data_IF_288832255008
#
_entry.id   IF_288832255008
#
_cell.length_a   1.000
_cell.length_b   1.000
_cell.length_c   1.000
_cell.angle_alpha   90.00
_cell.angle_beta   90.00
_cell.angle_gamma   90.00
#
_symmetry.space_group_name_H-M   'P 1'
#
loop_
_entity.id
_entity.type
_entity.pdbx_description
1 polymer ?
#
# COMPACT_ATOMS: atom_id res chain seq x y z
N UNK A 1 -3.80 51.09 3.63
CA UNK A 1 -4.86 50.98 3.44
C UNK A 1 -5.18 49.97 4.23
N UNK A 2 -5.73 50.28 5.85
CA UNK A 2 -6.55 48.78 6.24
C UNK A 2 -7.17 49.18 6.52
N UNK A 3 -8.31 48.04 6.26
CA UNK A 3 -9.52 47.87 6.24
C UNK A 3 -10.43 47.31 7.71
N UNK A 4 -11.16 48.28 8.20
CA UNK A 4 -11.78 48.17 9.39
C UNK A 4 -12.69 47.46 9.40
N UNK A 5 -13.10 45.90 10.48
CA UNK A 5 -13.63 44.96 10.47
C UNK A 5 -14.49 45.41 11.32
N UNK A 6 -15.84 46.54 11.42
CA UNK A 6 -16.67 46.27 12.45
C UNK A 6 -17.36 45.83 13.26
N UNK A 7 -17.15 45.29 14.75
CA UNK A 7 -17.40 44.17 15.76
C UNK A 7 -18.59 45.11 16.00
N UNK A 8 -20.08 44.25 15.53
CA UNK A 8 -21.29 44.49 15.76
C UNK A 8 -21.61 43.56 16.87
N UNK A 9 -21.41 44.83 18.36
CA UNK A 9 -22.01 44.01 19.67
C UNK A 9 -23.11 43.81 19.77
N UNK A 10 -24.06 42.91 19.35
CA UNK A 10 -25.54 42.77 19.71
C UNK A 10 -25.65 42.32 21.08
N UNK A 11 -26.27 43.24 21.56
CA UNK A 11 -26.92 43.39 23.24
C UNK A 11 -27.67 42.10 23.41
N UNK A 12 -26.87 41.01 24.26
CA UNK A 12 -27.75 39.69 24.66
C UNK A 12 -28.48 40.28 25.90
N UNK A 13 -29.26 40.69 26.22
CA UNK A 13 -30.19 41.55 27.65
C UNK A 13 -31.51 41.11 27.71
N UNK A 14 -32.20 41.38 26.32
CA UNK A 14 -33.67 41.87 26.08
C UNK A 14 -34.46 40.51 25.76
N UNK A 15 -34.33 39.25 26.39
CA UNK A 15 -34.94 38.32 25.84
C UNK A 15 -35.22 37.42 27.11
N UNK A 16 -35.12 37.98 28.28
CA UNK A 16 -36.14 37.10 29.13
C UNK A 16 -37.04 38.09 30.23
N UNK A 17 -38.14 37.89 29.29
CA UNK A 17 -39.01 37.74 30.24
C UNK A 17 -40.74 37.94 29.17
N UNK A 18 -41.26 36.63 28.86
CA UNK A 18 -42.47 35.85 29.10
C UNK A 18 -42.47 34.57 28.70
N UNK A 19 -42.45 33.87 29.88
CA UNK A 19 -42.71 32.21 29.88
C UNK A 19 -43.96 31.78 30.52
N UNK A 20 -44.78 32.65 30.23
CA UNK A 20 -46.03 32.10 30.63
C UNK A 20 -46.09 30.42 30.78
N UNK A 21 -46.06 29.95 32.13
CA UNK A 21 -46.63 29.14 32.70
C UNK A 21 -47.51 28.39 31.61
N UNK A 22 -46.86 27.62 30.87
CA UNK A 22 -47.47 26.15 30.02
C UNK A 22 -47.30 24.86 31.02
N UNK A 23 -48.78 24.42 32.13
CA UNK A 23 -48.39 23.30 32.23
C UNK A 23 -48.08 21.92 31.69
N UNK A 24 -47.17 21.35 31.79
CA UNK A 24 -46.61 20.10 31.30
C UNK A 24 -47.90 18.92 30.82
N UNK A 25 -48.49 18.54 29.88
CA UNK A 25 -49.03 17.85 29.51
C UNK A 25 -48.89 16.27 30.32
N UNK A 26 -49.81 16.22 31.88
CA UNK A 26 -49.23 15.00 32.20
C UNK A 26 -49.71 13.45 31.47
N UNK A 27 -48.49 12.79 31.44
CA UNK A 27 -48.88 10.96 31.41
C UNK A 27 -48.46 10.56 30.07
N UNK A 28 -47.04 11.30 29.33
CA UNK A 28 -46.78 9.79 28.61
C UNK A 28 -45.98 8.61 29.61
N UNK A 29 -46.25 7.88 29.44
CA UNK A 29 -45.35 6.23 30.56
C UNK A 29 -43.88 6.12 29.63
N UNK A 30 -43.03 5.88 30.26
CA UNK A 30 -42.09 5.59 29.19
C UNK A 30 -42.15 4.77 29.06
N UNK A 31 -42.28 4.51 27.43
CA UNK A 31 -41.76 3.30 26.63
C UNK A 31 -40.57 2.40 27.19
N UNK A 32 -40.98 1.38 27.98
CA UNK A 32 -40.03 0.45 28.12
C UNK A 32 -38.90 -0.06 26.61
N UNK A 33 -37.53 0.67 26.74
CA UNK A 33 -37.19 0.40 26.02
C UNK A 33 -36.35 -0.95 25.80
N UNK A 34 -36.93 -1.98 25.36
CA UNK A 34 -36.48 -3.26 25.48
C UNK A 34 -35.13 -2.91 24.82
N UNK A 35 -33.97 -3.43 25.40
CA UNK A 35 -33.04 -3.69 25.42
C UNK A 35 -32.61 -4.77 24.96
N UNK A 36 -32.61 -5.61 23.66
CA UNK A 36 -32.77 -6.81 23.56
C UNK A 36 -31.15 -7.05 23.63
N UNK A 37 -30.86 -8.06 24.26
CA UNK A 37 -29.61 -8.80 25.01
C UNK A 37 -29.06 -9.68 24.09
N UNK A 38 -27.70 -9.86 23.48
CA UNK A 38 -27.30 -11.03 22.21
C UNK A 38 -27.66 -11.89 23.56
N UNK A 39 -27.60 -13.27 22.76
CA UNK A 39 -27.54 -14.72 24.00
C UNK A 39 -26.08 -15.06 23.60
N UNK A 40 -25.66 -15.74 24.89
CA UNK A 40 -24.61 -16.43 24.38
C UNK A 40 -23.65 -17.01 23.18
N UNK A 41 -24.88 -18.25 22.95
CA UNK A 41 -25.27 -18.72 21.65
C UNK A 41 -25.47 -18.19 20.45
N UNK A 42 -25.77 -16.80 20.32
CA UNK A 42 -25.41 -16.28 19.06
C UNK A 42 -24.47 -15.65 19.50
N UNK A 43 -23.75 -15.09 19.87
CA UNK A 43 -21.96 -14.96 19.68
C UNK A 43 -21.64 -15.90 19.40
N UNK A 44 -21.32 -17.06 20.06
CA UNK A 44 -20.92 -18.44 20.18
C UNK A 44 -20.76 -18.85 18.31
N UNK A 45 -22.07 -18.92 17.97
CA UNK A 45 -22.09 -19.54 16.38
C UNK A 45 -21.48 -18.33 15.75
N UNK A 46 -21.61 -16.86 15.78
CA UNK A 46 -20.92 -15.95 14.92
C UNK A 46 -19.25 -16.00 14.74
N UNK A 47 -18.53 -16.15 15.97
CA UNK A 47 -17.25 -16.28 16.24
C UNK A 47 -16.44 -17.86 15.75
N UNK A 48 -17.51 -19.06 15.72
CA UNK A 48 -16.75 -20.50 14.79
C UNK A 48 -17.53 -20.15 13.45
N UNK A 49 -18.10 -19.75 12.44
CA UNK A 49 -18.13 -18.79 11.12
C UNK A 49 -17.09 -18.17 11.02
N UNK A 50 -17.21 -16.67 11.78
CA UNK A 50 -15.87 -16.73 11.09
C UNK A 50 -14.80 -16.88 11.10
N UNK A 51 -14.37 -17.80 12.56
CA UNK A 51 -13.08 -19.06 12.36
C UNK A 51 -12.79 -19.71 11.47
N UNK A 52 -14.11 -20.19 11.26
CA UNK A 52 -13.46 -20.98 9.90
C UNK A 52 -13.39 -20.21 8.05
N UNK A 53 -14.13 -19.50 8.20
CA UNK A 53 -13.63 -18.72 7.01
C UNK A 53 -12.41 -18.00 6.92
N UNK A 54 -12.18 -17.78 8.06
CA UNK A 54 -10.67 -17.20 7.84
C UNK A 54 -9.66 -18.03 8.06
N UNK A 55 -9.42 -19.46 8.81
CA UNK A 55 -8.82 -20.79 8.67
C UNK A 55 -8.32 -21.00 6.65
N UNK A 56 -9.66 -20.81 5.75
CA UNK A 56 -9.53 -20.61 4.51
C UNK A 56 -9.32 -19.59 3.63
N UNK A 57 -9.16 -18.49 4.66
CA UNK A 57 -8.80 -17.38 4.02
C UNK A 57 -7.18 -16.79 4.32
N UNK A 58 -6.71 -17.17 5.33
CA UNK A 58 -5.07 -16.77 5.69
C UNK A 58 -4.34 -17.52 4.40
N UNK A 59 -4.51 -18.60 3.89
CA UNK A 59 -3.60 -18.98 2.80
C UNK A 59 -3.43 -18.57 1.50
N UNK A 60 -4.47 -18.47 1.43
CA UNK A 60 -4.93 -17.94 0.09
C UNK A 60 -4.60 -16.38 -0.03
N UNK A 61 -5.06 -15.57 0.62
CA UNK A 61 -3.80 -14.11 1.04
C UNK A 61 -2.40 -13.93 0.82
N UNK A 62 -2.06 -15.04 1.33
CA UNK A 62 -0.20 -14.86 1.17
C UNK A 62 0.16 -15.57 0.11
N UNK A 63 -0.28 -16.25 -0.22
CA UNK A 63 0.03 -16.74 -1.72
C UNK A 63 -0.67 -15.89 -2.80
N UNK A 64 -1.72 -14.57 -2.52
CA UNK A 64 -1.62 -13.43 -3.55
C UNK A 64 -0.56 -12.26 -3.13
N UNK A 65 -0.18 -12.50 -1.77
CA UNK A 65 0.91 -11.50 -1.71
C UNK A 65 2.06 -11.87 -2.29
N UNK A 66 2.77 -13.15 -2.22
CA UNK A 66 3.98 -13.48 -2.93
C UNK A 66 3.85 -12.97 -4.51
N UNK A 67 2.45 -13.36 -5.25
CA UNK A 67 2.35 -13.18 -6.54
C UNK A 67 2.45 -11.50 -7.09
N UNK A 68 1.94 -10.60 -6.10
CA UNK A 68 2.32 -9.31 -6.37
C UNK A 68 3.67 -8.56 -6.22
N UNK A 69 4.73 -9.42 -5.09
CA UNK A 69 5.73 -9.02 -4.81
C UNK A 69 6.80 -9.95 -6.49
N UNK A 70 6.39 -10.53 -6.69
CA UNK A 70 6.93 -10.72 -8.41
C UNK A 70 6.58 -10.27 -9.43
N UNK A 71 4.99 -9.58 -9.17
CA UNK A 71 4.94 -8.75 -10.22
C UNK A 71 5.68 -7.18 -10.38
N UNK A 72 5.85 -6.20 -9.16
CA UNK A 72 6.36 -5.40 -8.11
C UNK A 72 8.47 -5.64 -9.04
N UNK A 73 9.14 -6.50 -8.23
CA UNK A 73 9.89 -7.35 -8.96
C UNK A 73 10.46 -7.80 -10.27
N UNK A 74 9.35 -7.65 -10.72
CA UNK A 74 9.52 -7.88 -12.75
C UNK A 74 9.44 -6.27 -13.51
N UNK A 75 8.08 -5.43 -12.73
CA UNK A 75 8.25 -4.52 -12.98
C UNK A 75 9.76 -3.54 -13.42
N UNK A 76 9.97 -3.41 -11.75
CA UNK A 76 11.48 -2.96 -11.40
C UNK A 76 12.42 -3.01 -12.14
N UNK A 77 12.62 -4.73 -12.49
CA UNK A 77 13.65 -5.05 -13.17
C UNK A 77 13.37 -4.51 -15.16
N UNK A 78 12.38 -4.42 -15.16
CA UNK A 78 11.82 -3.84 -16.47
C UNK A 78 12.35 -2.44 -16.64
N UNK A 79 11.73 -1.86 -15.88
CA UNK A 79 12.07 0.04 -15.66
C UNK A 79 13.42 0.53 -15.60
N UNK A 80 14.43 -0.96 -14.97
CA UNK A 80 15.98 -0.60 -14.49
C UNK A 80 16.27 -0.58 -16.10
N UNK A 81 15.90 -1.65 -16.81
CA UNK A 81 16.19 -2.04 -18.55
C UNK A 81 16.30 -0.81 -19.10
N UNK A 82 15.00 0.02 -19.20
CA UNK A 82 14.72 1.28 -19.46
C UNK A 82 15.98 2.65 -19.20
N UNK A 83 15.94 2.44 -18.04
CA UNK A 83 17.11 3.50 -17.18
C UNK A 83 18.56 2.74 -17.77
N UNK A 84 19.18 2.22 -17.80
CA UNK A 84 20.56 1.54 -18.27
C UNK A 84 20.49 1.67 -19.91
N UNK A 85 19.23 1.37 -20.81
CA UNK A 85 19.93 1.90 -21.97
C UNK A 85 19.41 3.39 -22.57
N UNK A 86 18.94 4.33 -21.36
CA UNK A 86 19.15 5.43 -21.49
C UNK A 86 20.47 6.31 -20.95
N UNK A 87 20.46 5.57 -19.93
CA UNK A 87 22.08 5.72 -19.32
C UNK A 87 23.82 5.47 -20.40
N UNK A 88 23.25 4.36 -20.90
CA UNK A 88 23.90 3.43 -22.07
C UNK A 88 23.98 4.90 -23.41
N UNK A 89 22.74 5.20 -23.31
CA UNK A 89 23.24 5.96 -24.58
C UNK A 89 23.78 7.65 -24.18
N UNK A 90 24.32 8.29 -23.28
CA UNK A 90 24.38 8.96 -23.00
C UNK A 90 25.71 9.37 -22.69
N UNK A 91 26.40 7.79 -22.19
CA UNK A 91 27.27 7.65 -21.20
C UNK A 91 28.05 6.64 -22.20
N UNK A 92 27.99 5.55 -23.19
CA UNK A 92 28.48 4.71 -24.03
C UNK A 92 29.06 3.46 -23.36
N UNK A 93 28.37 3.24 -22.23
CA UNK A 93 28.61 2.54 -20.97
C UNK A 93 27.35 2.67 -19.86
N UNK A 94 26.94 1.05 -19.70
CA UNK A 94 25.86 0.88 -18.45
C UNK A 94 26.76 1.20 -17.16
N UNK A 95 26.07 1.72 -16.03
CA UNK A 95 26.08 1.52 -14.40
C UNK A 95 25.62 0.57 -13.77
N UNK A 96 26.40 0.38 -12.52
CA UNK A 96 26.04 -0.45 -11.35
C UNK A 96 24.98 0.94 -10.39
N UNK A 97 25.09 2.02 -10.77
CA UNK A 97 24.80 3.49 -9.98
C UNK A 97 23.36 3.43 -9.95
N UNK A 98 22.08 3.21 -9.09
CA UNK A 98 20.86 3.22 -9.16
C UNK A 98 20.73 4.81 -9.35
N UNK A 99 21.18 5.42 -8.69
CA UNK A 99 21.09 6.94 -8.07
C UNK A 99 21.68 7.79 -9.57
N UNK A 100 22.30 7.31 -10.17
CA UNK A 100 22.91 8.16 -11.62
C UNK A 100 21.76 7.69 -12.59
N UNK A 101 20.99 6.64 -12.56
CA UNK A 101 19.98 6.56 -13.68
C UNK A 101 18.75 6.91 -13.14
N UNK A 102 18.36 7.33 -11.73
CA UNK A 102 17.02 7.98 -11.21
C UNK A 102 16.00 7.20 -10.70
N UNK A 103 16.76 5.43 -10.91
CA UNK A 103 15.86 4.36 -10.32
C UNK A 103 15.17 4.41 -9.37
N UNK A 104 14.02 4.12 -8.92
CA UNK A 104 13.32 4.18 -7.41
C UNK A 104 12.90 2.73 -7.75
N UNK A 105 12.84 1.47 -6.49
CA UNK A 105 12.29 0.52 -6.47
C UNK A 105 10.51 0.96 -6.18
N UNK A 106 10.21 -0.55 -6.33
CA UNK A 106 8.97 -0.85 -5.91
C UNK A 106 9.02 -0.48 -4.34
N UNK A 107 7.74 -0.51 -3.48
CA UNK A 107 7.90 -0.40 -1.73
C UNK A 107 8.18 -1.70 -1.93
N UNK A 108 9.28 -1.70 -0.65
CA UNK A 108 10.00 -3.30 -0.14
C UNK A 108 10.43 -3.54 -0.99
N UNK A 109 10.58 -3.50 -2.60
CA UNK A 109 12.06 -4.34 -3.10
C UNK A 109 13.20 -3.37 -2.91
N UNK A 110 14.44 -4.47 -3.30
CA UNK A 110 15.66 -4.08 -3.44
C UNK A 110 16.25 -4.41 -4.89
N UNK A 111 16.66 -3.72 -5.37
CA UNK A 111 17.73 -3.99 -6.59
C UNK A 111 18.52 -3.71 -6.27
N UNK A 112 19.53 -4.94 -6.90
CA UNK A 112 20.89 -5.04 -7.20
C UNK A 112 21.55 -5.05 -8.72
N UNK A 113 22.22 -4.28 -9.05
CA UNK A 113 22.92 -4.23 -10.59
C UNK A 113 24.05 -4.80 -10.45
N UNK A 114 24.19 -6.17 -10.13
CA UNK A 114 25.60 -7.25 -10.29
C UNK A 114 27.09 -6.72 -10.86
N UNK A 115 26.66 -6.49 -12.54
CA UNK A 115 27.66 -6.59 -13.25
C UNK A 115 27.07 -5.63 -14.16
N UNK A 116 28.41 -4.48 -14.38
CA UNK A 116 27.93 -3.38 -15.84
C UNK A 116 28.90 -3.23 -16.49
N UNK A 117 29.05 -3.96 -17.90
CA UNK A 117 30.59 -3.30 -18.47
C UNK A 117 30.24 -2.97 -19.74
N UNK A 118 31.14 -2.49 -21.24
CA UNK A 118 30.64 -1.52 -21.82
C UNK A 118 29.53 -2.01 -23.25
N UNK A 119 29.08 -3.67 -22.57
CA UNK A 119 27.88 -4.13 -23.95
C UNK A 119 26.75 -5.02 -23.16
N UNK A 120 27.03 -4.95 -22.12
CA UNK A 120 25.87 -5.73 -20.93
C UNK A 120 26.55 -5.40 -19.26
N UNK A 121 24.59 -5.73 -18.92
CA UNK A 121 24.82 -5.77 -17.52
C UNK A 121 23.77 -6.92 -17.05
N UNK A 122 23.75 -6.84 -15.45
CA UNK A 122 23.04 -7.97 -14.79
C UNK A 122 22.46 -7.57 -13.73
N UNK A 123 21.44 -7.68 -13.78
CA UNK A 123 20.79 -7.32 -11.91
C UNK A 123 19.92 -8.42 -11.12
N UNK A 124 19.40 -8.16 -10.04
CA UNK A 124 18.51 -8.53 -8.91
C UNK A 124 17.74 -8.12 -8.70
N UNK A 125 16.15 -8.43 -8.68
CA UNK A 125 15.54 -7.93 -7.20
C UNK A 125 14.63 -9.01 -6.73
N UNK A 126 14.78 -8.60 -5.31
CA UNK A 126 14.22 -9.13 -3.89
C UNK A 126 13.40 -8.13 -3.82
N UNK A 127 12.58 -9.49 -2.53
CA UNK A 127 11.69 -8.76 -1.85
C UNK A 127 11.64 -9.54 -0.33
N UNK A 128 12.47 -8.80 0.62
CA UNK A 128 12.17 -9.20 2.27
C UNK A 128 11.01 -10.17 2.54
N UNK A 129 9.62 -9.72 2.22
CA UNK A 129 8.75 -10.16 2.96
C UNK A 129 8.43 -11.49 1.90
N UNK A 130 9.16 -11.88 0.01
CA UNK A 130 8.94 -13.09 -0.24
C UNK A 130 10.03 -13.70 0.06
N UNK A 131 11.15 -13.48 0.74
CA UNK A 131 12.18 -14.44 0.65
C UNK A 131 11.90 -15.91 0.94
N UNK A 132 12.16 -16.58 -0.04
CA UNK A 132 13.94 -16.71 -0.69
C UNK A 132 13.46 -16.36 -1.82
N UNK A 133 12.44 -15.73 -2.22
CA UNK A 133 11.74 -15.65 -3.84
C UNK A 133 12.88 -14.61 -4.47
N UNK A 134 13.34 -14.30 -5.66
CA UNK A 134 13.52 -13.08 -6.59
C UNK A 134 13.46 -13.29 -7.57
N UNK A 135 13.42 -12.13 -8.68
CA UNK A 135 13.65 -11.77 -9.98
C UNK A 135 15.27 -11.63 -10.24
N UNK A 136 15.73 -12.05 -11.53
CA UNK A 136 16.87 -11.80 -12.46
C UNK A 136 17.12 -11.64 -13.65
N UNK A 137 17.70 -10.78 -14.04
CA UNK A 137 17.86 -9.90 -15.57
C UNK A 137 19.02 -10.23 -16.20
N UNK A 138 19.73 -10.40 -17.47
CA UNK A 138 20.99 -10.14 -17.67
C UNK A 138 20.89 -10.00 -19.37
N UNK A 139 21.77 -8.63 -19.42
CA UNK A 139 21.27 -8.21 -20.89
C UNK A 139 23.28 -8.14 -21.79
N UNK A 140 22.97 -8.96 -22.87
CA UNK A 140 24.33 -8.08 -23.67
C UNK A 140 25.51 -9.45 -23.30
N UNK A 141 26.68 -9.14 -23.20
CA UNK A 141 28.22 -10.15 -22.48
C UNK A 141 27.90 -10.05 -20.85
N UNK A 142 26.65 -9.54 -20.31
CA UNK A 142 27.11 -9.79 -18.91
C UNK A 142 26.62 -11.20 -18.28
N UNK A 143 27.43 -11.70 -17.36
CA UNK A 143 27.07 -13.00 -16.44
C UNK A 143 25.76 -13.34 -16.24
N UNK A 144 25.34 -14.10 -17.00
CA UNK A 144 23.85 -14.70 -16.56
C UNK A 144 23.89 -15.41 -14.92
N UNK A 145 22.47 -14.73 -14.57
CA UNK A 145 21.86 -14.64 -12.87
C UNK A 145 21.38 -15.43 -13.16
N UNK A 146 21.16 -17.11 -12.21
CA UNK A 146 19.70 -17.84 -12.04
C UNK A 146 18.84 -16.86 -11.44
N UNK A 147 17.43 -16.80 -11.87
CA UNK A 147 17.24 -18.05 -12.31
C UNK A 147 16.97 -17.17 -14.33
N UNK A 148 16.97 -16.15 -14.15
CA UNK A 148 17.67 -15.88 -15.49
C UNK A 148 18.34 -16.43 -16.62
N UNK A 149 18.11 -17.26 -17.54
CA UNK A 149 18.78 -18.33 -18.69
C UNK A 149 18.52 -18.04 -19.91
N UNK A 150 18.17 -16.79 -20.67
CA UNK A 150 18.02 -15.70 -21.57
C UNK A 150 18.17 -14.39 -21.39
N UNK A 151 18.91 -13.57 -22.26
CA UNK A 151 19.34 -12.24 -22.36
C UNK A 151 17.85 -11.55 -22.39
N UNK A 152 17.66 -10.02 -21.74
CA UNK A 152 16.82 -9.52 -22.04
C UNK A 152 15.52 -10.11 -21.34
N UNK A 153 15.66 -11.32 -20.67
CA UNK A 153 14.38 -11.60 -20.24
C UNK A 153 13.95 -11.86 -18.64
N UNK A 154 13.08 -11.50 -18.05
CA UNK A 154 13.62 -11.62 -16.50
C UNK A 154 12.65 -12.64 -16.23
N UNK A 155 13.11 -13.99 -15.57
CA UNK A 155 12.70 -14.98 -14.96
C UNK A 155 12.78 -14.72 -13.01
N UNK A 156 12.14 -15.70 -12.77
CA UNK A 156 11.63 -15.56 -10.98
C UNK A 156 11.59 -16.56 -10.22
N UNK A 157 12.03 -17.02 -9.29
CA UNK A 157 11.88 -18.27 -8.36
C UNK A 157 11.72 -18.17 -7.28
#
# INVERSE_FOLDING_TARGET
MPLDYGAGRTNAREFAASVHHLIPPTGCPPMPSQRRGFTLIELLIVVVIIGILAAMAIPRFNATKGKAHFAGMRSDLRNLTTAEEAYFYDHTKYTTSLDSMYVTPSHGDVITVMEATATGWSATSQNPESWPHFCALFLGDATPIAPATVSGVVACQ
#
